data_IF_373683879854
#
_entry.id   IF_373683879854
#
_cell.length_a   1.000
_cell.length_b   1.000
_cell.length_c   1.000
_cell.angle_alpha   90.00
_cell.angle_beta   90.00
_cell.angle_gamma   90.00
#
_symmetry.space_group_name_H-M   'P 1'
#
loop_
_entity.id
_entity.type
_entity.pdbx_description
1 polymer ?
#
# COMPACT_ATOMS: atom_id res chain seq x y z
N UNK A 1 -6.29 -36.68 -38.54
CA UNK A 1 -5.48 -36.37 -36.83
C UNK A 1 -4.42 -36.55 -37.06
N UNK A 2 -3.50 -35.80 -36.75
CA UNK A 2 -2.16 -35.62 -36.31
C UNK A 2 -2.13 -35.08 -34.71
N UNK A 3 -1.81 -36.15 -33.76
CA UNK A 3 -1.24 -36.03 -32.15
C UNK A 3 0.18 -35.64 -32.12
N UNK A 4 0.37 -34.40 -32.09
CA UNK A 4 1.67 -33.59 -31.89
C UNK A 4 1.58 -33.67 -30.15
N UNK A 5 1.75 -34.87 -29.63
CA UNK A 5 2.31 -34.61 -28.20
C UNK A 5 3.33 -34.11 -28.09
N UNK A 6 2.96 -32.63 -28.05
CA UNK A 6 3.73 -31.91 -27.30
C UNK A 6 4.94 -32.22 -26.26
N UNK A 7 5.96 -32.77 -26.54
CA UNK A 7 7.41 -32.94 -25.21
C UNK A 7 7.51 -32.41 -24.36
N UNK A 8 6.68 -32.41 -23.23
CA UNK A 8 7.14 -31.38 -22.04
C UNK A 8 8.27 -31.98 -21.39
N UNK A 9 9.67 -31.36 -21.75
CA UNK A 9 10.47 -31.43 -20.87
C UNK A 9 10.42 -31.27 -19.74
N UNK A 10 11.35 -31.85 -18.69
CA UNK A 10 11.00 -31.97 -17.20
C UNK A 10 11.41 -30.68 -17.11
N UNK A 11 10.41 -29.97 -16.43
CA UNK A 11 11.23 -28.45 -15.81
C UNK A 11 12.05 -28.71 -15.04
N UNK A 12 13.40 -27.94 -14.94
CA UNK A 12 14.55 -28.04 -14.40
C UNK A 12 14.28 -27.65 -12.92
N UNK A 13 15.01 -28.90 -12.15
CA UNK A 13 14.81 -28.79 -10.75
C UNK A 13 14.79 -27.33 -10.29
N UNK A 14 14.32 -26.78 -9.54
CA UNK A 14 14.09 -25.61 -8.91
C UNK A 14 15.16 -25.59 -7.95
N UNK A 15 16.45 -24.24 -8.14
CA UNK A 15 17.17 -23.69 -7.39
C UNK A 15 17.26 -23.01 -6.02
N UNK A 16 18.20 -23.38 -4.98
CA UNK A 16 17.90 -22.48 -3.68
C UNK A 16 17.24 -21.54 -3.80
N UNK A 17 17.57 -20.52 -4.97
CA UNK A 17 16.99 -19.20 -4.92
C UNK A 17 14.95 -19.34 -5.17
N UNK A 18 15.29 -20.04 -6.27
CA UNK A 18 13.85 -20.24 -6.81
C UNK A 18 13.03 -21.12 -5.84
N UNK A 19 13.45 -21.54 -4.97
CA UNK A 19 12.69 -22.54 -3.84
C UNK A 19 12.75 -21.36 -2.84
N UNK A 20 12.97 -19.87 -2.54
CA UNK A 20 13.27 -18.98 -1.73
C UNK A 20 11.72 -18.21 -2.05
N UNK A 21 12.14 -17.66 -2.99
CA UNK A 21 11.31 -16.88 -3.90
C UNK A 21 9.90 -17.64 -3.79
N UNK A 22 9.57 -19.05 -4.26
CA UNK A 22 8.48 -19.31 -4.60
C UNK A 22 7.89 -19.84 -3.40
N UNK A 23 8.81 -19.74 -1.54
CA UNK A 23 7.97 -19.68 -0.05
C UNK A 23 7.57 -17.99 -0.03
N UNK A 24 8.27 -17.23 -0.27
CA UNK A 24 7.54 -15.79 -0.62
C UNK A 24 6.47 -15.42 -0.96
N UNK A 25 6.32 -15.96 -2.57
CA UNK A 25 5.34 -15.92 -3.12
C UNK A 25 3.77 -16.77 -2.27
N UNK A 26 4.00 -17.70 -2.05
CA UNK A 26 3.12 -18.40 -1.13
C UNK A 26 2.62 -18.14 0.17
N UNK A 27 3.78 -17.50 0.76
CA UNK A 27 3.24 -16.61 2.02
C UNK A 27 2.67 -15.00 2.01
N UNK A 28 3.00 -14.30 0.68
CA UNK A 28 2.31 -13.25 0.17
C UNK A 28 0.98 -13.62 -0.37
N UNK A 29 0.58 -14.75 -1.02
CA UNK A 29 -0.53 -15.28 -1.83
C UNK A 29 -1.33 -15.16 -0.57
N UNK A 30 -1.01 -15.95 0.78
CA UNK A 30 -1.88 -16.48 1.75
C UNK A 30 -2.89 -15.40 2.70
N UNK A 31 -1.98 -14.07 2.49
CA UNK A 31 -2.35 -13.21 3.33
C UNK A 31 -3.78 -12.41 2.54
N UNK A 32 -5.03 -12.48 3.69
CA UNK A 32 -6.08 -12.39 3.02
C UNK A 32 -6.37 -10.67 3.04
N UNK A 33 -7.68 -10.05 2.20
CA UNK A 33 -7.57 -8.71 1.69
C UNK A 33 -7.42 -7.68 3.06
N UNK A 34 -6.79 -6.72 3.27
CA UNK A 34 -6.70 -6.00 4.52
C UNK A 34 -8.25 -6.01 5.06
N UNK A 35 -9.23 -5.52 4.35
CA UNK A 35 -10.63 -5.50 5.03
C UNK A 35 -11.18 -6.51 6.09
N UNK A 36 -10.79 -7.71 5.19
CA UNK A 36 -11.18 -9.11 6.23
C UNK A 36 -10.16 -8.74 7.45
N UNK A 37 -9.33 -8.72 7.31
CA UNK A 37 -8.38 -8.75 8.82
C UNK A 37 -8.98 -7.99 9.49
N UNK A 38 -9.17 -6.58 9.26
CA UNK A 38 -9.83 -5.35 10.24
C UNK A 38 -11.43 -5.81 10.95
N UNK A 39 -12.40 -7.34 9.82
CA UNK A 39 -13.43 -7.55 9.73
C UNK A 39 -13.49 -9.01 10.75
N UNK A 40 -12.44 -9.51 10.83
CA UNK A 40 -11.77 -10.69 11.64
C UNK A 40 -11.41 -9.84 13.12
N UNK A 41 -10.39 -9.23 12.97
CA UNK A 41 -10.24 -7.96 14.72
C UNK A 41 -11.16 -7.57 15.34
N UNK A 42 -12.75 -7.02 14.53
CA UNK A 42 -13.51 -6.65 15.28
C UNK A 42 -14.31 -7.78 15.61
N UNK A 43 -14.48 -9.07 15.07
CA UNK A 43 -15.29 -10.11 15.61
C UNK A 43 -14.73 -10.56 16.61
N UNK A 44 -12.98 -10.56 16.79
CA UNK A 44 -12.12 -10.80 17.81
C UNK A 44 -12.44 -10.32 18.98
N UNK A 45 -12.20 -9.23 18.74
CA UNK A 45 -12.33 -7.74 19.75
C UNK A 45 -13.51 -7.89 20.72
N UNK A 46 -14.92 -8.06 20.21
CA UNK A 46 -16.13 -8.36 20.11
C UNK A 46 -16.02 -9.77 21.75
N UNK A 47 -15.56 -11.07 20.77
CA UNK A 47 -16.11 -12.68 21.22
C UNK A 47 -14.90 -12.25 22.73
N UNK A 48 -13.66 -11.53 22.43
CA UNK A 48 -12.72 -11.32 23.24
C UNK A 48 -13.15 -10.44 24.68
N UNK A 49 -13.67 -9.27 24.28
CA UNK A 49 -14.39 -8.54 25.22
C UNK A 49 -15.73 -9.07 26.26
N UNK A 50 -16.61 -10.15 25.26
CA UNK A 50 -17.40 -10.81 26.79
C UNK A 50 -16.92 -11.98 27.15
N UNK A 51 -15.93 -12.70 26.58
CA UNK A 51 -15.36 -13.80 27.70
C UNK A 51 -14.51 -12.81 28.70
N UNK A 52 -13.90 -12.12 28.73
CA UNK A 52 -13.10 -11.17 29.48
C UNK A 52 -14.00 -10.18 30.09
N UNK A 53 -14.73 -9.72 29.91
CA UNK A 53 -15.77 -8.62 30.98
C UNK A 53 -15.92 -9.15 32.72
N UNK A 54 -16.35 -10.61 32.71
CA UNK A 54 -15.91 -11.23 33.76
C UNK A 54 -14.92 -11.43 34.77
N UNK A 55 -13.88 -11.04 33.97
CA UNK A 55 -12.60 -11.09 34.81
C UNK A 55 -11.76 -9.56 35.30
N UNK A 56 -12.10 -10.02 36.48
CA UNK A 56 -11.45 -8.21 37.75
C UNK A 56 -9.95 -8.52 37.16
N UNK A 57 -9.45 -7.46 36.70
CA UNK A 57 -7.77 -7.10 36.77
C UNK A 57 -7.48 -6.45 37.63
N UNK A 58 -6.20 -6.52 38.12
CA UNK A 58 -5.83 -5.68 39.09
C UNK A 58 -4.50 -4.43 38.61
N UNK A 59 -5.14 -4.14 37.56
CA UNK A 59 -4.23 -2.84 36.90
C UNK A 59 -5.02 -1.38 37.18
N UNK A 60 -4.53 -0.62 38.22
CA UNK A 60 -4.77 0.66 37.91
C UNK A 60 -4.47 1.47 37.06
N UNK A 61 -5.07 2.38 36.32
CA UNK A 61 -4.60 3.50 35.16
C UNK A 61 -3.98 4.06 35.66
N UNK A 62 -2.69 4.18 35.01
CA UNK A 62 -1.49 5.39 36.44
C UNK A 62 -2.17 6.83 35.69
N UNK A 63 -2.44 7.21 34.81
CA UNK A 63 -2.92 8.82 34.74
C UNK A 63 -4.55 9.44 35.36
N UNK A 64 -5.37 7.90 35.43
CA UNK A 64 -6.60 8.44 36.14
C UNK A 64 -6.79 8.11 37.59
N UNK A 65 -6.38 6.99 38.18
CA UNK A 65 -6.26 6.27 39.24
C UNK A 65 -6.95 5.13 39.55
N UNK A 66 -8.12 5.04 38.38
CA UNK A 66 -9.10 4.14 38.01
C UNK A 66 -8.95 2.58 37.77
N UNK A 67 -9.74 1.76 38.60
CA UNK A 67 -9.31 0.61 38.16
C UNK A 67 -9.40 0.03 36.84
N UNK A 68 -8.78 -0.68 35.93
CA UNK A 68 -9.20 -0.89 34.35
C UNK A 68 -10.24 -2.22 34.42
N UNK A 69 -11.54 -2.20 33.99
CA UNK A 69 -11.82 -2.75 33.51
C UNK A 69 -12.54 -2.67 31.80
N UNK A 70 -12.96 -4.19 31.75
CA UNK A 70 -13.29 -4.91 30.31
C UNK A 70 -14.83 -4.84 30.16
N UNK A 71 -14.94 -4.11 29.45
CA UNK A 71 -16.09 -3.51 28.60
C UNK A 71 -16.88 -4.72 28.08
N UNK A 72 -17.83 -5.56 28.06
CA UNK A 72 -18.38 -5.71 27.20
C UNK A 72 -19.48 -5.53 25.81
N UNK A 73 -18.74 -5.93 24.85
CA UNK A 73 -19.59 -4.81 23.28
C UNK A 73 -20.41 -5.68 22.76
N UNK A 74 -20.86 -7.19 23.34
CA UNK A 74 -21.67 -7.76 22.44
C UNK A 74 -23.43 -7.89 23.61
N UNK A 75 -23.51 -6.56 24.23
CA UNK A 75 -24.16 -6.37 25.51
C UNK A 75 -25.59 -5.07 24.16
N UNK A 76 -26.58 -5.46 24.58
CA UNK A 76 -27.93 -4.34 23.64
C UNK A 76 -27.46 -3.36 23.54
N UNK A 77 -27.22 -2.42 24.88
CA UNK A 77 -26.65 -1.15 24.31
C UNK A 77 -25.21 -0.95 24.01
N UNK A 78 -24.63 -1.64 24.28
CA UNK A 78 -23.18 -1.47 23.58
C UNK A 78 -23.26 -1.56 21.96
N UNK A 79 -24.37 -2.56 21.96
CA UNK A 79 -24.44 -2.85 20.36
C UNK A 79 -25.23 -1.83 19.71
N UNK A 80 -25.96 -1.28 20.30
CA UNK A 80 -27.36 -0.34 19.71
C UNK A 80 -26.71 0.68 19.69
N UNK A 81 -25.38 1.05 20.99
CA UNK A 81 -24.58 2.63 20.27
C UNK A 81 -23.21 2.32 19.07
N UNK A 82 -22.92 1.15 19.06
CA UNK A 82 -22.30 0.96 17.62
C UNK A 82 -22.85 0.94 16.93
N UNK A 83 -24.59 0.75 16.46
CA UNK A 83 -24.93 1.33 15.07
C UNK A 83 -24.85 2.40 15.39
N UNK A 84 -25.63 2.80 15.96
CA UNK A 84 -26.03 4.46 16.34
C UNK A 84 -24.88 5.29 15.94
N UNK A 85 -23.42 5.28 16.35
CA UNK A 85 -22.56 5.94 16.07
C UNK A 85 -21.60 5.36 14.69
N UNK A 86 -22.14 4.17 14.65
CA UNK A 86 -21.15 3.50 13.15
C UNK A 86 -20.80 4.81 12.35
N UNK A 87 -21.85 5.85 11.81
CA UNK A 87 -21.51 6.89 10.34
C UNK A 87 -20.51 7.65 11.05
N UNK A 88 -20.71 8.11 12.74
CA UNK A 88 -19.94 9.28 12.79
C UNK A 88 -18.16 8.79 13.23
N UNK A 89 -18.43 7.25 13.90
CA UNK A 89 -17.11 6.73 14.03
C UNK A 89 -16.43 6.54 12.67
N UNK A 90 -16.77 6.12 11.38
CA UNK A 90 -16.50 6.05 10.53
C UNK A 90 -15.90 7.68 9.94
N UNK A 91 -16.47 8.63 9.98
CA UNK A 91 -16.58 10.06 8.98
C UNK A 91 -15.20 10.94 10.18
N UNK A 92 -15.59 11.02 11.54
CA UNK A 92 -14.61 11.23 12.48
C UNK A 92 -12.92 10.59 12.32
N UNK A 93 -12.91 9.46 11.57
CA UNK A 93 -11.80 9.09 11.19
C UNK A 93 -10.74 10.02 10.72
N UNK A 94 -9.55 10.66 11.46
CA UNK A 94 -9.59 11.67 11.24
C UNK A 94 -8.29 11.81 9.97
N UNK A 95 -7.70 10.47 9.90
CA UNK A 95 -7.31 9.94 8.12
C UNK A 95 -7.90 10.19 7.02
N UNK A 96 -9.37 10.15 7.16
CA UNK A 96 -10.23 9.39 5.88
C UNK A 96 -10.26 11.04 5.36
N UNK A 97 -10.75 12.22 6.23
CA UNK A 97 -11.08 13.71 5.73
C UNK A 97 -9.87 13.92 5.12
N UNK A 98 -8.76 13.85 5.74
CA UNK A 98 -7.20 14.96 4.95
C UNK A 98 -6.84 14.12 3.43
N UNK A 99 -7.33 12.70 3.82
CA UNK A 99 -7.11 12.01 2.31
C UNK A 99 -7.94 12.20 1.00
N UNK A 100 -9.04 12.15 1.40
CA UNK A 100 -10.18 12.57 0.38
C UNK A 100 -9.80 13.90 0.10
N UNK A 101 -9.25 14.50 1.36
CA UNK A 101 -9.40 15.96 0.76
C UNK A 101 -8.26 16.70 -0.14
N UNK A 102 -7.13 16.02 0.47
CA UNK A 102 -5.87 15.82 -0.40
C UNK A 102 -6.10 15.49 -2.45
N UNK A 103 -6.48 14.49 -2.02
CA UNK A 103 -6.56 13.18 -3.26
C UNK A 103 -7.56 14.43 -4.39
N UNK A 104 -8.44 14.45 -3.45
CA UNK A 104 -9.12 16.10 -4.62
C UNK A 104 -7.80 16.96 -5.02
N UNK A 105 -7.17 17.82 -5.01
CA UNK A 105 -6.62 18.85 -5.39
C UNK A 105 -5.32 18.01 -6.32
N UNK A 106 -5.03 16.44 -6.09
CA UNK A 106 -4.08 15.79 -6.77
C UNK A 106 -4.77 15.39 -7.98
N UNK A 107 -6.06 15.14 -8.20
CA UNK A 107 -6.84 14.44 -8.73
C UNK A 107 -6.93 15.91 -10.10
N UNK A 108 -6.88 16.69 -9.43
CA UNK A 108 -7.03 17.97 -10.43
C UNK A 108 -5.98 18.66 -10.94
N UNK A 109 -4.55 18.67 -10.33
CA UNK A 109 -3.41 18.56 -11.02
C UNK A 109 -3.25 17.34 -11.94
N UNK A 110 -3.42 15.93 -11.76
CA UNK A 110 -2.94 15.20 -12.85
C UNK A 110 -4.09 15.11 -13.80
N UNK A 111 -5.29 15.52 -13.64
CA UNK A 111 -6.56 15.66 -14.53
C UNK A 111 -6.38 16.26 -15.74
N UNK A 112 -6.15 17.70 -15.06
CA UNK A 112 -5.15 18.50 -15.75
C UNK A 112 -3.59 18.28 -16.71
N UNK A 113 -3.01 17.15 -16.65
CA UNK A 113 -1.78 17.23 -16.88
C UNK A 113 -0.72 18.17 -16.37
N UNK A 114 -0.76 18.91 -15.10
CA UNK A 114 0.47 19.48 -14.67
C UNK A 114 1.16 18.51 -14.56
N UNK A 115 0.75 17.66 -13.73
CA UNK A 115 1.73 16.78 -12.92
C UNK A 115 3.03 15.81 -14.04
N UNK A 116 1.76 15.40 -15.24
CA UNK A 116 2.82 14.44 -16.34
C UNK A 116 3.81 15.58 -17.18
N UNK A 117 3.27 17.17 -17.18
CA UNK A 117 3.86 18.16 -18.11
C UNK A 117 4.83 18.26 -16.76
N UNK A 118 4.83 18.96 -15.92
CA UNK A 118 6.01 19.36 -15.16
C UNK A 118 7.49 18.18 -15.14
N UNK A 119 6.72 16.73 -14.90
CA UNK A 119 7.55 15.73 -14.49
C UNK A 119 8.51 16.05 -15.99
N UNK A 120 7.88 15.65 -17.61
CA UNK A 120 8.88 15.63 -18.51
C UNK A 120 9.40 17.01 -18.59
N UNK A 121 8.97 18.05 -18.02
CA UNK A 121 10.02 19.38 -18.35
C UNK A 121 11.05 19.53 -17.70
N UNK A 122 11.11 18.81 -16.46
CA UNK A 122 12.44 18.75 -15.25
C UNK A 122 13.19 17.54 -15.94
N UNK A 123 12.77 17.05 -16.54
CA UNK A 123 13.59 15.58 -17.39
C UNK A 123 14.28 16.30 -18.22
N UNK A 124 13.44 16.89 -19.23
CA UNK A 124 14.40 17.37 -21.01
C UNK A 124 15.08 18.55 -20.60
N UNK A 125 14.82 19.49 -19.51
CA UNK A 125 15.87 20.24 -18.62
C UNK A 125 17.07 20.10 -18.25
N UNK A 126 17.37 18.54 -17.74
CA UNK A 126 18.41 17.93 -16.94
C UNK A 126 19.88 17.96 -17.93
N UNK A 127 20.78 18.52 -17.40
CA UNK A 127 22.31 18.03 -18.15
C UNK A 127 22.59 16.88 -18.01
N UNK A 128 22.85 16.07 -19.26
CA UNK A 128 23.28 14.70 -19.28
C UNK A 128 23.94 14.07 -17.73
N UNK A 129 24.80 14.86 -17.07
CA UNK A 129 26.01 14.54 -15.84
C UNK A 129 24.70 14.48 -14.83
N UNK A 130 23.47 15.26 -14.96
CA UNK A 130 22.68 15.43 -13.29
C UNK A 130 21.69 14.46 -13.86
N UNK A 131 21.51 13.55 -14.95
CA UNK A 131 20.31 13.21 -15.69
C UNK A 131 19.89 11.99 -14.29
N UNK A 132 20.89 11.50 -13.82
CA UNK A 132 20.48 9.66 -12.87
C UNK A 132 20.34 10.46 -11.66
N UNK A 133 20.63 11.60 -10.50
CA UNK A 133 20.04 11.69 -9.21
C UNK A 133 19.00 12.67 -9.62
N UNK A 134 18.60 13.73 -10.82
CA UNK A 134 17.57 14.24 -11.35
C UNK A 134 16.23 13.22 -11.71
N UNK A 135 16.91 11.93 -12.21
CA UNK A 135 15.45 11.25 -12.10
C UNK A 135 15.20 10.34 -10.91
N UNK A 136 15.69 9.93 -10.17
CA UNK A 136 15.87 9.85 -8.48
C UNK A 136 14.64 10.47 -8.09
N UNK A 137 15.13 11.92 -7.98
CA UNK A 137 14.33 12.80 -7.46
C UNK A 137 12.83 13.42 -8.36
N UNK A 138 12.74 12.93 -9.50
CA UNK A 138 11.53 12.74 -10.20
C UNK A 138 10.26 12.00 -9.61
N UNK A 139 11.21 10.30 -9.40
CA UNK A 139 10.60 9.51 -8.54
C UNK A 139 10.46 9.38 -7.58
N UNK A 140 11.24 9.64 -6.76
CA UNK A 140 10.83 10.52 -5.37
C UNK A 140 9.36 11.45 -5.12
N UNK A 141 9.63 12.57 -6.06
CA UNK A 141 8.77 13.74 -6.26
C UNK A 141 7.41 13.37 -6.59
N UNK A 142 7.56 12.42 -7.84
CA UNK A 142 6.16 11.61 -8.35
C UNK A 142 5.33 11.01 -7.52
N UNK A 143 5.62 10.33 -6.57
CA UNK A 143 4.84 9.66 -5.13
C UNK A 143 3.51 10.42 -4.72
N UNK A 144 3.81 11.62 -4.63
CA UNK A 144 2.69 12.46 -4.25
C UNK A 144 2.00 12.35 -4.91
N UNK A 145 2.13 12.36 -6.51
CA UNK A 145 0.83 12.11 -7.67
C UNK A 145 0.35 10.75 -7.83
N UNK A 146 -0.01 9.50 -6.65
CA UNK A 146 -0.35 8.35 -6.62
C UNK A 146 0.34 7.61 -8.12
N UNK A 147 -0.22 7.54 -8.83
CA UNK A 147 -0.20 6.35 -10.41
C UNK A 147 0.41 7.58 -11.58
N UNK A 148 0.43 8.62 -11.27
CA UNK A 148 1.45 9.35 -12.08
C UNK A 148 3.32 8.84 -12.38
N UNK A 149 3.75 8.73 -11.13
CA UNK A 149 4.80 8.16 -10.60
C UNK A 149 5.09 6.63 -11.57
N UNK A 150 4.86 5.52 -11.18
CA UNK A 150 4.76 4.50 -11.84
C UNK A 150 4.47 4.25 -13.06
N UNK A 151 3.33 4.64 -13.58
CA UNK A 151 3.29 4.69 -14.88
C UNK A 151 4.04 5.23 -16.03
N UNK A 152 3.91 6.53 -16.06
CA UNK A 152 4.78 7.35 -16.77
C UNK A 152 6.82 7.38 -16.39
N UNK A 153 6.71 7.56 -14.76
CA UNK A 153 8.19 7.91 -14.38
C UNK A 153 9.23 6.78 -15.23
N UNK A 154 8.63 5.51 -14.48
CA UNK A 154 9.36 4.47 -15.19
C UNK A 154 10.22 4.06 -15.80
N UNK A 155 8.62 4.64 -17.34
CA UNK A 155 9.10 4.38 -18.79
C UNK A 155 9.80 5.28 -19.23
N UNK A 156 9.77 6.34 -19.07
CA UNK A 156 10.29 7.60 -19.37
C UNK A 156 11.72 7.91 -18.87
N UNK A 157 12.19 6.83 -17.82
CA UNK A 157 13.65 7.25 -17.53
C UNK A 157 14.62 6.06 -18.32
N UNK A 158 13.61 5.34 -18.83
CA UNK A 158 14.46 4.25 -19.61
C UNK A 158 14.69 4.87 -20.83
N UNK A 159 13.69 5.69 -21.49
CA UNK A 159 13.85 6.18 -22.70
C UNK A 159 14.88 7.64 -22.76
N UNK A 160 14.98 8.75 -22.18
CA UNK A 160 15.81 9.71 -21.68
C UNK A 160 17.45 8.57 -20.85
N UNK A 161 17.30 7.88 -20.47
CA UNK A 161 18.69 7.61 -20.59
C UNK A 161 18.93 6.61 -21.61
N UNK A 162 18.42 6.16 -22.62
CA UNK A 162 18.76 5.86 -24.18
C UNK A 162 19.04 7.15 -24.97
N UNK A 163 18.02 7.74 -24.76
CA UNK A 163 18.77 9.08 -25.44
C UNK A 163 20.13 9.80 -25.51
N UNK A 164 20.16 9.83 -23.78
CA UNK A 164 21.27 10.04 -23.48
C UNK A 164 22.83 9.41 -23.40
N UNK A 165 22.70 7.99 -24.71
CA UNK A 165 23.21 7.27 -24.82
C UNK A 165 23.63 6.14 -23.41
N UNK A 166 22.93 6.09 -22.95
CA UNK A 166 23.15 5.66 -20.98
C UNK A 166 22.50 3.71 -21.50
N UNK A 167 22.77 3.09 -20.85
CA UNK A 167 21.67 1.59 -20.67
C UNK A 167 20.32 2.45 -20.19
N UNK A 168 19.49 1.69 -20.94
CA UNK A 168 17.69 2.36 -20.97
C UNK A 168 17.39 1.30 -19.49
N UNK A 169 17.98 0.12 -18.87
CA UNK A 169 17.63 -0.73 -18.00
C UNK A 169 18.59 0.34 -16.60
N UNK A 170 19.66 0.95 -16.52
CA UNK A 170 19.94 1.65 -16.00
C UNK A 170 19.08 2.96 -15.55
N UNK A 171 18.36 3.73 -15.98
CA UNK A 171 17.01 4.70 -16.05
C UNK A 171 15.94 3.96 -15.36
N UNK A 172 15.80 2.83 -15.55
CA UNK A 172 14.22 1.92 -15.42
C UNK A 172 14.77 1.54 -13.78
N UNK A 173 15.81 1.02 -13.59
CA UNK A 173 16.26 0.69 -12.56
C UNK A 173 16.33 2.02 -11.81
N UNK A 174 16.74 3.44 -12.00
CA UNK A 174 16.53 4.39 -11.25
C UNK A 174 15.70 5.32 -10.69
N UNK A 175 14.72 4.71 -11.71
CA UNK A 175 13.23 5.34 -11.88
C UNK A 175 12.12 4.49 -10.56
N UNK A 176 12.70 3.29 -10.32
CA UNK A 176 11.83 2.19 -9.64
C UNK A 176 12.27 1.95 -8.35
N UNK A 177 14.04 1.93 -7.77
CA UNK A 177 14.15 2.41 -6.72
C UNK A 177 14.00 3.22 -5.79
#
# INVERSE_FOLDING_TARGET
>A
MSNQAANKAPLPKPKGMDRFLNAIERVGNKIPDPALLFFWALIITWVTSALLSNVTFDLINPRTGDALTVSNLLTGEALASFLANMVTTFTGFAPLGIVLVAMLGVGVADSSGFITTGLKKMLNFTPAKLLTPMLILVAIVSHTAADAGYVLVIPLGGIIFHAAGRHPLAGIAAAFA
#
